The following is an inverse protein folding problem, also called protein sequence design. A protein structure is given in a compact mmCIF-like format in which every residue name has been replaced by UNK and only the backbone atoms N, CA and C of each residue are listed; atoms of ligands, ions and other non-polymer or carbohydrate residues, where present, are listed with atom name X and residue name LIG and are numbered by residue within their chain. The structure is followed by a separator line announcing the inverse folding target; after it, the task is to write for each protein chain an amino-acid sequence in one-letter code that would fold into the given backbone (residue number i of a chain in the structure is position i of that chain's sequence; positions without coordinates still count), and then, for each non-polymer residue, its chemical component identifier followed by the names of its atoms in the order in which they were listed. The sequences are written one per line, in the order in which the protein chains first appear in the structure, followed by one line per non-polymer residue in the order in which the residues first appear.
data_IF_983746168177
#
_entry.id   IF_983746168177
#
_cell.length_a   1.000
_cell.length_b   1.000
_cell.length_c   1.000
_cell.angle_alpha   90.00
_cell.angle_beta   90.00
_cell.angle_gamma   90.00
#
_symmetry.space_group_name_H-M   'P 1'
#
loop_
_entity.id
_entity.type
_entity.pdbx_description
1 polymer ?
#
# COMPACT_ATOMS: atom_id res chain seq x y z
N UNK A 1 12.52 24.23 -32.57
CA UNK A 1 13.53 25.20 -32.16
C UNK A 1 13.55 26.72 -31.90
N UNK A 2 12.83 27.45 -32.86
CA UNK A 2 12.62 28.69 -33.18
C UNK A 2 12.00 29.60 -31.82
N UNK A 3 10.66 29.09 -31.45
CA UNK A 3 9.85 28.93 -30.78
C UNK A 3 10.64 29.61 -28.76
N UNK A 4 11.34 28.74 -28.63
CA UNK A 4 12.42 28.59 -27.64
C UNK A 4 13.34 29.56 -27.42
N UNK A 5 13.73 30.31 -28.30
CA UNK A 5 14.71 31.40 -28.83
C UNK A 5 14.10 32.79 -28.52
N UNK A 6 12.70 32.68 -28.57
CA UNK A 6 11.71 34.06 -28.34
C UNK A 6 11.47 33.99 -26.69
N UNK A 7 11.39 32.72 -26.11
CA UNK A 7 10.84 32.50 -24.47
C UNK A 7 11.67 33.41 -23.69
N UNK A 8 11.11 34.34 -22.90
CA UNK A 8 11.66 35.15 -21.54
C UNK A 8 11.95 33.99 -20.98
N UNK A 9 12.43 34.68 -19.80
CA UNK A 9 13.26 33.70 -18.72
C UNK A 9 12.09 33.40 -18.17
N UNK A 10 11.56 34.46 -17.73
CA UNK A 10 10.32 34.28 -16.57
C UNK A 10 9.54 33.12 -17.54
N UNK A 11 9.01 33.13 -18.24
CA UNK A 11 8.30 32.39 -18.82
C UNK A 11 8.31 31.18 -19.07
N UNK A 12 10.09 30.47 -19.40
CA UNK A 12 10.51 29.64 -19.50
C UNK A 12 10.55 28.75 -17.36
N UNK A 13 10.47 30.27 -16.69
CA UNK A 13 10.17 29.90 -15.26
C UNK A 13 9.13 29.07 -15.07
N UNK A 14 8.02 30.10 -15.31
CA UNK A 14 6.34 29.58 -14.69
C UNK A 14 6.22 28.59 -15.64
N UNK A 15 6.63 27.85 -16.88
CA UNK A 15 6.54 26.30 -17.67
C UNK A 15 6.72 25.62 -16.76
N UNK A 16 8.24 25.75 -16.14
CA UNK A 16 9.11 24.66 -15.42
C UNK A 16 8.29 24.61 -13.81
N UNK A 17 7.83 25.62 -13.23
CA UNK A 17 6.52 25.36 -12.10
C UNK A 17 5.58 24.68 -12.01
N UNK A 18 5.08 25.24 -13.35
CA UNK A 18 3.65 24.15 -13.64
C UNK A 18 3.75 22.57 -14.15
N UNK A 19 4.61 22.69 -15.12
CA UNK A 19 4.75 21.27 -14.94
C UNK A 19 5.38 20.49 -14.23
N UNK A 20 6.33 21.13 -13.28
CA UNK A 20 6.85 19.75 -12.45
C UNK A 20 5.80 19.72 -11.24
N UNK A 21 4.90 21.21 -10.92
CA UNK A 21 3.87 20.87 -9.95
C UNK A 21 2.69 19.93 -10.52
N UNK A 22 2.56 19.63 -11.43
CA UNK A 22 1.49 18.53 -12.34
C UNK A 22 2.05 17.15 -11.98
N UNK A 23 3.49 17.24 -12.44
CA UNK A 23 3.92 15.61 -11.89
C UNK A 23 3.86 15.21 -10.32
N UNK A 24 4.21 16.48 -9.62
CA UNK A 24 4.81 16.06 -8.42
C UNK A 24 3.37 15.92 -7.33
N UNK A 25 2.48 16.96 -7.75
CA UNK A 25 1.13 16.50 -6.85
C UNK A 25 0.04 15.34 -7.41
N UNK A 26 0.39 14.69 -9.00
CA UNK A 26 0.21 13.66 -9.84
C UNK A 26 0.53 12.54 -8.26
N UNK A 27 1.87 12.87 -7.78
CA UNK A 27 2.49 11.11 -7.46
C UNK A 27 2.45 11.65 -5.98
N UNK A 28 2.26 12.87 -5.76
CA UNK A 28 1.86 12.75 -3.85
C UNK A 28 0.34 12.52 -3.58
N UNK A 29 -0.78 12.91 -4.64
CA UNK A 29 -2.17 12.18 -4.68
C UNK A 29 -2.48 10.89 -4.99
N UNK A 30 -1.37 9.86 -5.74
CA UNK A 30 -1.24 8.67 -6.02
C UNK A 30 -1.04 7.82 -4.36
N UNK A 31 0.25 8.70 -3.87
CA UNK A 31 0.65 8.16 -2.68
C UNK A 31 -0.03 8.17 -1.36
N UNK A 32 -0.67 9.30 -1.31
CA UNK A 32 -2.04 9.73 0.07
C UNK A 32 -3.40 9.15 -0.35
N UNK A 33 -3.66 8.51 -1.46
CA UNK A 33 -4.75 7.64 -1.24
C UNK A 33 -4.77 6.34 -0.29
N UNK A 34 -3.62 5.70 -0.05
CA UNK A 34 -3.76 5.19 0.56
C UNK A 34 -3.99 5.26 2.04
N UNK A 35 -4.22 6.21 2.59
CA UNK A 35 -4.54 6.86 4.06
C UNK A 35 -5.88 6.69 4.30
N UNK A 36 -6.97 6.87 2.66
CA UNK A 36 -8.14 6.72 2.66
C UNK A 36 -8.65 5.36 2.52
N UNK A 37 -8.05 4.43 2.18
CA UNK A 37 -8.51 3.18 1.89
C UNK A 37 -7.84 2.79 3.44
N UNK A 38 -6.86 3.18 4.14
CA UNK A 38 -6.51 2.61 5.38
C UNK A 38 -6.19 3.10 6.61
N UNK A 39 -7.42 3.23 7.08
CA UNK A 39 -7.78 4.63 8.19
C UNK A 39 -6.67 4.19 9.33
N UNK A 40 -5.80 4.59 9.49
CA UNK A 40 -4.65 3.98 10.73
C UNK A 40 -4.54 5.90 11.54
N UNK A 41 -4.06 5.16 12.60
CA UNK A 41 -3.69 6.76 13.43
C UNK A 41 -2.32 7.28 13.44
N UNK A 42 -1.79 7.12 12.04
CA UNK A 42 -0.35 7.03 11.22
C UNK A 42 -0.52 7.84 10.13
N UNK A 43 -1.72 7.46 9.85
CA UNK A 43 -1.69 8.18 8.12
C UNK A 43 -1.41 9.61 8.10
N UNK A 44 -1.61 10.46 9.08
CA UNK A 44 -0.90 12.31 9.06
C UNK A 44 0.21 11.56 8.43
N UNK A 45 1.14 10.90 9.61
CA UNK A 45 2.90 10.55 9.21
C UNK A 45 2.71 10.50 7.59
N UNK A 46 2.36 9.18 6.95
CA UNK A 46 2.44 8.97 5.60
C UNK A 46 2.20 10.31 4.30
N UNK A 47 1.18 10.95 5.05
CA UNK A 47 0.45 12.18 4.71
C UNK A 47 2.07 13.57 4.27
N UNK A 48 2.01 14.17 5.60
CA UNK A 48 3.22 14.65 5.74
C UNK A 48 4.35 14.42 5.00
N UNK A 49 4.99 13.37 5.46
CA UNK A 49 6.21 12.68 4.77
C UNK A 49 6.22 12.46 3.05
N UNK A 50 5.26 11.95 2.29
CA UNK A 50 4.70 12.03 0.80
C UNK A 50 4.43 13.69 0.29
N UNK A 51 4.10 14.87 1.29
CA UNK A 51 4.05 15.96 0.70
C UNK A 51 5.84 16.77 0.92
N UNK A 52 6.69 16.39 1.73
CA UNK A 52 7.44 16.58 2.18
C UNK A 52 8.83 16.01 0.60
N UNK A 53 8.51 15.05 0.12
CA UNK A 53 8.96 14.35 -0.59
C UNK A 53 8.46 14.80 -2.34
N UNK A 54 7.74 15.01 -2.13
CA UNK A 54 6.66 15.77 -3.92
C UNK A 54 6.97 17.27 -3.59
N UNK A 55 7.21 17.88 -2.58
CA UNK A 55 7.71 19.70 -2.75
C UNK A 55 9.23 19.25 -3.06
N UNK A 56 9.80 18.72 -2.79
CA UNK A 56 11.35 18.37 -2.95
C UNK A 56 11.38 18.17 -4.42
N UNK A 57 10.63 17.05 -4.80
CA UNK A 57 10.71 16.65 -6.90
C UNK A 57 10.35 17.75 -7.45
N UNK A 58 8.99 18.16 -6.87
CA UNK A 58 8.71 19.84 -7.89
C UNK A 58 9.70 20.61 -7.53
N UNK A 59 10.26 20.76 -6.90
CA UNK A 59 11.48 22.12 -6.87
C UNK A 59 12.45 21.44 -7.56
N UNK A 60 12.93 20.50 -7.23
CA UNK A 60 14.38 19.97 -8.28
C UNK A 60 14.21 19.49 -10.08
N UNK A 61 13.12 19.27 -9.96
CA UNK A 61 12.48 19.27 -11.49
C UNK A 61 11.80 20.73 -11.70
N UNK A 62 11.28 21.35 -11.13
CA UNK A 62 11.58 22.58 -11.67
C UNK A 62 12.79 23.38 -12.30
N UNK A 63 13.79 22.90 -11.48
CA UNK A 63 15.32 23.68 -11.70
C UNK A 63 15.46 22.80 -13.20
N UNK A 64 15.32 21.39 -13.38
CA UNK A 64 15.98 21.05 -14.47
C UNK A 64 15.37 20.96 -15.43
N UNK A 65 13.93 21.76 -15.58
CA UNK A 65 13.19 21.63 -16.33
C UNK A 65 13.12 23.07 -16.90
N UNK A 66 13.78 24.10 -16.05
CA UNK A 66 14.22 25.51 -16.68
C UNK A 66 15.59 25.67 -17.08
N UNK A 67 16.70 24.79 -16.41
CA UNK A 67 17.98 24.96 -17.29
C UNK A 67 17.72 24.27 -18.88
N UNK A 68 16.88 23.03 -19.14
CA UNK A 68 16.45 22.58 -19.99
C UNK A 68 16.83 23.19 -20.71
N UNK A 69 15.10 24.15 -20.59
CA UNK A 69 14.82 25.01 -21.85
C UNK A 69 15.79 26.13 -22.21
N UNK A 70 16.89 26.68 -20.94
CA UNK A 70 17.22 27.66 -21.44
C UNK A 70 18.85 27.31 -21.96
N UNK A 71 19.39 25.77 -22.11
CA UNK A 71 19.99 25.62 -22.65
C UNK A 71 19.75 25.30 -24.40
N UNK A 72 18.60 24.58 -24.23
CA UNK A 72 18.38 24.40 -25.54
C UNK A 72 17.88 25.60 -26.38
N UNK A 73 17.55 27.06 -25.77
CA UNK A 73 17.25 28.30 -26.56
C UNK A 73 18.86 28.82 -27.24
N UNK A 74 19.51 28.75 -26.07
CA UNK A 74 20.90 28.72 -26.68
C UNK A 74 21.78 28.13 -27.02
N UNK A 75 21.36 27.23 -27.68
CA UNK A 75 22.05 26.21 -28.40
C UNK A 75 23.36 25.29 -27.62
N UNK A 76 23.39 24.96 -25.92
CA UNK A 76 24.56 24.56 -25.34
C UNK A 76 23.95 22.96 -25.20
N UNK A 77 24.43 22.54 -26.22
CA UNK A 77 24.24 21.35 -26.33
C UNK A 77 24.51 20.04 -25.54
N UNK A 78 25.57 20.30 -24.62
CA UNK A 78 26.08 19.31 -23.41
C UNK A 78 25.00 19.57 -22.44
N UNK A 79 24.88 20.99 -22.24
CA UNK A 79 23.87 21.33 -21.04
C UNK A 79 22.68 20.60 -21.19
N UNK A 80 22.39 20.52 -22.27
CA UNK A 80 20.47 20.34 -22.25
C UNK A 80 20.87 18.53 -22.55
N UNK A 81 21.98 17.82 -22.53
CA UNK A 81 22.00 16.35 -22.44
C UNK A 81 21.42 15.64 -21.16
N UNK A 82 22.73 16.86 -20.22
CA UNK A 82 23.02 16.55 -18.73
C UNK A 82 21.38 16.86 -18.43
N UNK A 83 20.71 18.09 -18.61
CA UNK A 83 19.74 18.63 -17.77
C UNK A 83 18.50 17.55 -18.18
N UNK A 84 18.26 16.88 -19.55
CA UNK A 84 17.56 16.12 -19.62
C UNK A 84 17.49 14.84 -19.64
N UNK A 85 18.70 14.27 -19.42
CA UNK A 85 19.01 13.14 -18.41
C UNK A 85 18.48 13.37 -16.83
N UNK A 86 18.86 13.88 -16.37
CA UNK A 86 17.99 14.79 -14.90
C UNK A 86 16.58 14.53 -14.46
N UNK A 87 15.98 15.47 -15.94
CA UNK A 87 14.19 15.51 -15.81
C UNK A 87 13.75 13.74 -16.22
N UNK A 88 14.68 13.52 -16.59
CA UNK A 88 14.09 11.85 -17.36
C UNK A 88 14.10 10.64 -16.36
N UNK A 89 15.13 10.87 -15.09
CA UNK A 89 15.50 10.90 -13.99
C UNK A 89 14.13 10.52 -12.73
N UNK A 90 14.01 11.96 -12.28
CA UNK A 90 13.11 12.62 -11.63
C UNK A 90 11.97 12.20 -11.90
N UNK A 91 11.38 12.33 -13.70
CA UNK A 91 9.78 11.82 -14.33
C UNK A 91 9.89 10.64 -13.83
N UNK A 92 10.97 9.62 -14.15
CA UNK A 92 10.93 7.95 -13.78
C UNK A 92 11.07 7.86 -12.57
N UNK A 93 11.61 8.35 -11.34
CA UNK A 93 11.40 8.04 -9.98
C UNK A 93 9.49 8.27 -10.11
N UNK A 94 8.63 9.44 -10.64
CA UNK A 94 7.35 9.88 -9.88
C UNK A 94 6.83 9.05 -10.63
N UNK A 95 6.83 8.85 -11.86
CA UNK A 95 6.16 7.50 -12.87
C UNK A 95 6.32 6.09 -11.27
N UNK A 96 7.57 6.05 -11.57
CA UNK A 96 7.51 4.63 -10.64
C UNK A 96 6.52 4.77 -9.23
N UNK A 97 7.23 6.00 -8.63
CA UNK A 97 6.30 5.67 -7.16
C UNK A 97 4.65 6.11 -7.41
N UNK A 98 4.19 6.74 -8.69
CA UNK A 98 2.94 6.64 -8.91
C UNK A 98 2.13 5.50 -8.84
N UNK A 99 3.12 4.84 -9.58
CA UNK A 99 2.98 2.84 -10.22
C UNK A 99 2.58 2.10 -8.99
N UNK A 100 4.06 1.97 -8.19
CA UNK A 100 3.52 1.44 -7.22
C UNK A 100 2.49 1.49 -6.12
N UNK A 101 2.25 2.65 -6.20
CA UNK A 101 1.18 3.49 -5.25
C UNK A 101 0.13 2.91 -5.92
N UNK A 102 -0.05 3.23 -6.78
CA UNK A 102 -1.65 3.02 -7.52
C UNK A 102 -1.67 1.05 -7.39
N UNK A 103 -1.07 0.79 -7.58
CA UNK A 103 -0.79 -0.85 -7.36
C UNK A 103 -0.92 -1.58 -5.81
N UNK A 104 -0.55 -0.93 -4.82
CA UNK A 104 -0.76 -0.95 -3.44
C UNK A 104 -2.41 -0.66 -3.56
N UNK A 105 -2.42 0.23 -3.89
CA UNK A 105 -4.35 0.62 -3.84
C UNK A 105 -5.42 0.02 -4.31
N UNK A 106 -4.79 -0.60 -5.46
CA UNK A 106 -5.57 -1.47 -6.08
C UNK A 106 -5.91 -2.85 -5.28
N UNK A 107 -4.06 -3.26 -4.81
CA UNK A 107 -4.72 -4.72 -4.41
C UNK A 107 -5.11 -4.65 -2.85
N UNK A 108 -5.25 -3.62 -2.39
CA UNK A 108 -6.36 -3.01 -1.20
C UNK A 108 -7.19 -3.34 -1.58
N UNK A 109 -7.79 -2.85 -1.95
CA UNK A 109 -9.50 -2.71 -2.63
C UNK A 109 -10.01 -4.28 -3.33
N UNK A 110 -8.52 -5.00 -3.73
CA UNK A 110 -9.21 -6.04 -4.44
C UNK A 110 -8.88 -6.71 -3.11
N UNK A 111 -8.17 -7.27 -1.99
CA UNK A 111 -8.20 -7.86 -1.18
C UNK A 111 -9.49 -7.71 0.26
N UNK A 112 -10.03 -6.39 0.16
CA UNK A 112 -11.19 -6.38 0.65
C UNK A 112 -12.34 -6.89 0.25
N UNK A 113 -12.29 -6.52 -1.13
CA UNK A 113 -13.83 -7.31 -1.79
C UNK A 113 -14.53 -8.18 -1.89
N UNK A 114 -15.52 -8.82 -1.15
CA UNK A 114 -15.64 -10.44 -1.27
C UNK A 114 -15.76 -11.12 -2.22
N UNK A 115 -16.01 -10.25 -3.24
CA UNK A 115 -16.22 -11.21 -4.74
C UNK A 115 -14.92 -11.22 -5.19
N UNK A 116 -13.40 -10.86 -4.75
CA UNK A 116 -12.60 -11.25 -5.95
C UNK A 116 -12.47 -12.19 -5.53
N UNK A 117 -12.02 -13.37 -6.42
CA UNK A 117 -12.21 -14.56 -6.84
C UNK A 117 -10.37 -15.04 -5.60
N UNK A 118 -10.78 -16.58 -5.54
CA UNK A 118 -9.50 -17.10 -4.48
C UNK A 118 -8.20 -17.14 -5.34
N UNK A 119 -7.95 -17.21 -6.52
CA UNK A 119 -6.87 -17.25 -7.53
C UNK A 119 -6.33 -16.04 -7.31
N UNK A 120 -6.95 -15.04 -6.99
CA UNK A 120 -6.37 -13.63 -6.88
C UNK A 120 -6.16 -13.12 -5.73
N UNK A 121 -6.61 -13.53 -4.34
CA UNK A 121 -6.34 -13.39 -2.94
C UNK A 121 -5.13 -14.62 -3.09
N UNK A 122 -5.09 -15.33 -3.50
CA UNK A 122 -3.49 -16.30 -3.29
C UNK A 122 -2.30 -15.46 -4.19
N UNK A 123 -2.43 -14.83 -5.26
CA UNK A 123 -1.28 -13.78 -5.55
C UNK A 123 -1.19 -12.81 -4.86
N UNK A 124 -2.27 -12.38 -4.41
CA UNK A 124 -2.51 -11.12 -3.39
C UNK A 124 -1.23 -11.62 -1.89
N UNK A 125 -1.71 -12.64 -1.63
CA UNK A 125 -0.85 -13.16 -0.56
C UNK A 125 0.61 -13.37 -0.73
N UNK A 126 0.98 -13.22 -1.86
CA UNK A 126 2.54 -13.90 -2.58
C UNK A 126 3.23 -12.23 -2.69
N UNK A 127 2.03 -11.57 -2.68
CA UNK A 127 3.23 -10.10 -3.29
C UNK A 127 3.93 -9.54 -2.37
N UNK A 128 4.96 -9.24 -2.75
CA UNK A 128 6.41 -8.41 -1.68
C UNK A 128 5.26 -6.70 -2.35
N UNK A 129 5.05 -6.25 -1.01
CA UNK A 129 4.59 -4.97 -1.37
C UNK A 129 4.74 -4.63 -0.13
N UNK A 130 5.76 -3.16 -0.37
CA UNK A 130 5.10 -1.77 0.95
C UNK A 130 3.81 -1.85 1.50
N UNK A 131 3.66 -2.07 2.45
CA UNK A 131 2.07 -2.38 3.49
C UNK A 131 1.66 -3.67 3.35
N UNK A 132 2.33 -5.33 3.63
CA UNK A 132 2.09 -6.34 3.58
C UNK A 132 1.63 -6.69 4.63
N UNK A 133 1.47 -6.35 5.67
CA UNK A 133 0.56 -6.33 7.09
C UNK A 133 -0.94 -6.03 7.32
N UNK A 134 -0.93 -5.01 6.18
CA UNK A 134 -2.40 -4.20 5.84
C UNK A 134 -3.21 -5.14 4.74
N UNK A 135 -2.63 -5.72 3.70
CA UNK A 135 -2.95 -6.99 2.44
C UNK A 135 -3.02 -7.63 3.01
N UNK A 136 -2.02 -8.61 3.91
CA UNK A 136 -2.20 -9.72 4.71
C UNK A 136 -3.72 -9.60 5.53
N UNK A 137 -3.49 -8.82 6.26
CA UNK A 137 -5.06 -8.78 7.02
C UNK A 137 -6.29 -8.97 6.20
N UNK A 138 -6.64 -7.98 4.66
CA UNK A 138 -7.48 -8.07 4.43
C UNK A 138 -7.51 -9.18 3.37
N UNK A 139 -6.66 -9.84 2.90
CA UNK A 139 -6.50 -11.01 2.39
C UNK A 139 -7.45 -12.35 3.40
N UNK A 140 -6.92 -12.27 4.56
CA UNK A 140 -7.20 -12.93 5.70
C UNK A 140 -8.86 -12.62 6.30
N UNK A 141 -8.85 -11.29 6.31
CA UNK A 141 -10.42 -11.31 6.74
C UNK A 141 -11.39 -12.00 5.30
N UNK A 142 -10.86 -11.65 4.40
CA UNK A 142 -11.70 -12.33 3.10
C UNK A 142 -12.75 -13.36 3.13
N UNK A 143 -13.72 -13.60 3.18
CA UNK A 143 -14.18 -14.74 3.31
C UNK A 143 -14.11 -15.52 2.12
N UNK A 144 -13.39 -15.41 0.74
CA UNK A 144 -12.81 -16.15 -0.07
C UNK A 144 -12.21 -16.69 -0.55
N UNK A 145 -11.07 -16.40 0.81
CA UNK A 145 -9.66 -16.43 0.67
C UNK A 145 -9.64 -18.20 1.29
N UNK A 146 -8.95 -19.19 0.39
CA UNK A 146 -8.86 -20.29 0.21
C UNK A 146 -7.83 -20.52 1.65
N UNK A 147 -8.38 -21.64 2.39
CA UNK A 147 -7.70 -22.37 3.11
C UNK A 147 -6.35 -22.81 3.01
N UNK A 148 -5.63 -22.60 2.06
CA UNK A 148 -4.11 -22.49 1.49
C UNK A 148 -3.39 -21.55 1.82
N UNK A 149 -4.05 -20.51 1.51
CA UNK A 149 -3.63 -19.46 1.60
C UNK A 149 -4.17 -18.65 3.44
N UNK A 150 -4.51 -19.24 3.31
CA UNK A 150 -4.66 -18.84 5.25
C UNK A 150 -3.60 -19.71 6.21
N UNK A 151 -3.54 -20.81 6.00
CA UNK A 151 -2.77 -21.25 5.96
C UNK A 151 -1.16 -20.69 5.81
N UNK A 152 -0.97 -20.18 4.58
CA UNK A 152 0.21 -19.63 4.71
C UNK A 152 0.05 -18.15 4.94
N UNK A 153 -1.01 -17.62 5.12
CA UNK A 153 -0.64 -16.56 6.34
C UNK A 153 -0.64 -16.45 7.67
N UNK A 154 -1.13 -17.65 8.03
CA UNK A 154 -0.76 -17.99 10.11
C UNK A 154 0.15 -18.18 10.37
N UNK A 155 1.30 -18.60 8.95
CA UNK A 155 2.44 -18.79 9.19
C UNK A 155 3.46 -18.04 9.02
N UNK A 156 3.17 -16.93 8.98
CA UNK A 156 3.61 -15.36 8.92
C UNK A 156 3.58 -14.98 10.27
N UNK A 157 5.07 -14.75 10.94
CA UNK A 157 5.84 -14.37 12.56
C UNK A 157 5.04 -13.48 12.64
N UNK A 158 4.44 -12.60 14.02
CA UNK A 158 4.73 -11.18 14.55
C UNK A 158 3.73 -10.59 13.64
N UNK A 159 2.67 -11.34 13.22
CA UNK A 159 1.76 -10.77 12.35
C UNK A 159 0.03 -10.77 13.08
N UNK A 160 0.09 -10.27 14.59
CA UNK A 160 -1.45 -9.93 15.14
C UNK A 160 -2.66 -9.81 14.78
N UNK A 161 -2.17 -8.59 13.42
CA UNK A 161 -3.86 -7.95 13.06
C UNK A 161 -4.17 -9.79 11.86
N UNK A 162 -3.39 -10.23 11.46
CA UNK A 162 -3.68 -11.43 10.81
C UNK A 162 -4.21 -12.31 11.45
N UNK A 163 -3.85 -12.76 12.64
CA UNK A 163 -4.37 -13.66 13.78
C UNK A 163 -5.26 -13.24 14.17
N UNK A 164 -6.06 -12.21 13.95
CA UNK A 164 -6.90 -11.56 14.53
C UNK A 164 -8.30 -11.63 13.57
N UNK A 165 -7.79 -11.33 12.32
CA UNK A 165 -8.42 -11.74 11.06
C UNK A 165 -9.13 -12.81 10.54
N UNK A 166 -7.90 -13.93 10.68
CA UNK A 166 -8.09 -15.33 10.16
C UNK A 166 -8.98 -15.92 11.41
N UNK A 167 -8.94 -15.40 12.94
CA UNK A 167 -9.71 -15.69 14.08
C UNK A 167 -11.18 -15.85 13.54
N UNK A 168 -11.78 -14.52 12.62
CA UNK A 168 -13.08 -14.55 12.40
C UNK A 168 -13.45 -14.70 10.93
N UNK A 169 -12.25 -15.54 10.13
CA UNK A 169 -12.91 -15.81 8.78
C UNK A 169 -13.41 -17.02 8.88
N UNK A 170 -14.52 -17.24 8.19
CA UNK A 170 -15.40 -18.38 8.12
C UNK A 170 -14.52 -19.80 7.42
N UNK A 171 -13.70 -19.63 6.49
CA UNK A 171 -12.84 -20.59 6.08
C UNK A 171 -11.74 -20.93 7.07
N UNK A 172 -11.64 -20.52 7.79
CA UNK A 172 -10.68 -20.67 8.51
C UNK A 172 -10.48 -22.35 9.35
N UNK A 173 -9.32 -22.77 8.89
CA UNK A 173 -9.03 -23.83 9.55
C UNK A 173 -9.11 -24.49 11.26
N UNK A 174 -9.94 -25.45 11.69
CA UNK A 174 -10.32 -25.92 12.75
C UNK A 174 -8.66 -26.03 13.67
N UNK A 175 -7.73 -26.54 13.19
CA UNK A 175 -6.51 -26.28 13.12
C UNK A 175 -5.91 -25.07 14.35
N UNK A 176 -5.96 -23.89 13.22
CA UNK A 176 -5.28 -22.65 12.94
C UNK A 176 -6.81 -21.74 14.29
N UNK A 177 -7.92 -22.11 14.15
CA UNK A 177 -8.84 -21.77 15.68
C UNK A 177 -8.20 -22.12 16.60
N UNK A 178 -7.46 -23.70 16.27
CA UNK A 178 -7.51 -24.34 17.98
C UNK A 178 -5.92 -23.53 18.45
N UNK A 179 -5.18 -23.17 17.76
CA UNK A 179 -3.83 -22.71 17.68
C UNK A 179 -4.40 -21.21 18.42
N UNK A 180 -4.98 -20.75 17.64
CA UNK A 180 -5.00 -19.12 18.38
C UNK A 180 -5.84 -19.36 19.48
N UNK A 181 -6.77 -20.18 19.33
CA UNK A 181 -7.60 -20.44 21.32
C UNK A 181 -6.52 -20.71 22.17
N UNK A 182 -5.20 -21.21 22.20
CA UNK A 182 -3.89 -20.97 22.95
C UNK A 182 -3.72 -20.31 23.56
N UNK A 183 -3.40 -19.46 22.69
CA UNK A 183 -3.05 -17.91 23.00
C UNK A 183 -3.49 -16.80 23.98
N UNK A 184 -4.82 -16.78 24.58
CA UNK A 184 -5.02 -16.30 25.49
C UNK A 184 -4.28 -15.95 26.45
N UNK A 185 -3.98 -16.45 26.81
CA UNK A 185 -2.74 -15.71 27.64
C UNK A 185 -1.68 -14.15 27.76
N UNK A 186 -1.49 -14.51 26.38
CA UNK A 186 -0.79 -13.25 25.88
C UNK A 186 -1.29 -11.66 25.84
N UNK A 187 -0.46 -10.76 25.58
CA UNK A 187 -0.84 -9.29 25.45
C UNK A 187 -2.68 -9.26 25.15
N UNK A 188 -2.41 -10.03 23.78
CA UNK A 188 -3.81 -10.23 22.91
C UNK A 188 -4.64 -10.86 23.26
N UNK A 189 -4.92 -11.94 24.11
CA UNK A 189 -5.88 -12.77 24.48
C UNK A 189 -7.21 -12.39 24.03
N UNK A 190 -7.20 -11.41 24.74
CA UNK A 190 -8.80 -11.12 24.96
C UNK A 190 -9.28 -10.12 23.35
N UNK A 191 -8.29 -9.74 22.70
CA UNK A 191 -8.43 -9.57 21.35
C UNK A 191 -9.07 -11.00 19.61
N UNK A 192 -8.20 -11.99 20.54
CA UNK A 192 -8.21 -13.28 19.55
C UNK A 192 -9.53 -14.04 20.19
N UNK A 193 -9.94 -14.14 21.68
CA UNK A 193 -11.13 -14.56 21.81
C UNK A 193 -12.09 -13.71 21.21
N UNK A 194 -12.61 -12.74 21.53
CA UNK A 194 -13.13 -11.82 20.51
C UNK A 194 -13.38 -11.86 19.28
N UNK A 195 -12.03 -12.21 18.34
CA UNK A 195 -12.42 -12.84 17.19
C UNK A 195 -12.25 -14.16 16.90
N UNK A 196 -12.65 -14.59 17.81
CA UNK A 196 -12.68 -16.00 17.77
C UNK A 196 -14.47 -16.64 17.72
N UNK A 197 -15.02 -15.60 18.92
CA UNK A 197 -16.37 -15.93 18.84
C UNK A 197 -17.30 -14.93 17.80
N UNK A 198 -16.77 -13.96 16.53
CA UNK A 198 -17.45 -13.81 15.40
C UNK A 198 -16.99 -14.86 15.11
N UNK A 199 -16.67 -16.05 14.50
CA UNK A 199 -16.51 -17.16 13.35
C UNK A 199 -17.91 -17.69 13.36
N UNK A 200 -18.15 -18.04 11.96
CA UNK A 200 -19.37 -18.53 11.75
C UNK A 200 -19.33 -20.32 12.28
N UNK A 201 -17.67 -20.74 12.67
CA UNK A 201 -17.80 -22.55 13.11
C UNK A 201 -18.29 -22.31 14.60
N UNK A 202 -17.85 -21.05 15.32
CA UNK A 202 -17.92 -21.42 16.65
C UNK A 202 -19.07 -20.79 16.82
N UNK A 203 -20.19 -19.82 16.14
CA UNK A 203 -21.85 -19.49 16.60
C UNK A 203 -22.71 -20.02 15.81
N UNK A 204 -22.15 -20.68 14.88
CA UNK A 204 -22.77 -22.40 14.78
C UNK A 204 -22.91 -23.68 15.60
N UNK A 205 -21.93 -23.69 16.19
CA UNK A 205 -21.50 -25.02 17.40
C UNK A 205 -20.72 -25.87 16.68
N UNK A 206 -20.33 -25.89 15.63
CA UNK A 206 -19.44 -26.69 14.73
C UNK A 206 -18.09 -26.58 15.67
N UNK A 207 -17.28 -25.70 15.93
CA UNK A 207 -16.30 -25.43 17.29
C UNK A 207 -16.72 -25.06 17.91
N UNK A 208 -16.99 -25.61 19.40
CA UNK A 208 -17.17 -25.65 20.58
C UNK A 208 -15.83 -25.22 21.62
N UNK A 209 -15.75 -23.91 22.18
CA UNK A 209 -14.34 -23.99 23.43
C UNK A 209 -15.48 -23.89 24.67
N UNK A 210 -14.56 -24.66 25.83
CA UNK A 210 -15.07 -24.42 26.97
C UNK A 210 -14.85 -22.53 27.25
N UNK A 211 -15.10 -22.72 28.58
CA UNK A 211 -14.95 -21.21 29.23
C UNK A 211 -13.64 -20.54 29.36
N UNK A 212 -12.69 -21.39 29.11
CA UNK A 212 -10.90 -20.82 28.98
C UNK A 212 -10.57 -21.30 28.26
N UNK A 213 -11.46 -21.53 26.81
CA UNK A 213 -11.28 -21.59 25.36
C UNK A 213 -10.05 -22.82 25.37
N UNK A 214 -9.95 -23.73 26.05
CA UNK A 214 -9.64 -24.99 26.00
C UNK A 214 -10.45 -26.03 25.15
N UNK A 215 -10.40 -27.12 23.97
CA UNK A 215 -11.03 -28.07 23.63
C UNK A 215 -11.24 -29.19 24.25
N UNK A 216 -12.94 -29.40 24.62
CA UNK A 216 -13.47 -30.41 25.05
C UNK A 216 -13.27 -31.37 23.42
N UNK A 217 -12.39 -32.42 23.84
CA UNK A 217 -12.14 -33.52 22.75
C UNK A 217 -13.89 -34.27 22.93
N UNK A 218 -14.18 -34.75 21.92
CA UNK A 218 -15.43 -35.86 21.44
C UNK A 218 -14.92 -36.71 22.87
#
# INVERSE_FOLDING_TARGET
MILLKKLKQWKAGLIAIFISFAIAFTTYTAQTRVTEIVPDAQGGIVTVYSLIINVVLWLFLSIAIFHFMRALAQGHRFKSVITAALIFLFVGYATNTTYTAMQLNSALIAAADPTTSSHRLTELAKADIDYGYELDNRVAGNPSTPVDTLVSLYNKEGQIGTDLTLAANPNTPNEILIALSKRTNERWGDAIVNALKRNSKVISGELRFDEVMTLQGN
#
